data_IF_600888759636
#
_entry.id   IF_600888759636
#
_cell.length_a   1.000
_cell.length_b   1.000
_cell.length_c   1.000
_cell.angle_alpha   90.00
_cell.angle_beta   90.00
_cell.angle_gamma   90.00
#
_symmetry.space_group_name_H-M   'P 1'
#
loop_
_entity.id
_entity.type
_entity.pdbx_description
1 polymer ?
#
# COMPACT_ATOMS: atom_id res chain seq x y z
N UNK A 1 -15.42 32.32 17.70
CA UNK A 1 -16.30 31.36 18.11
C UNK A 1 -17.11 30.78 18.93
N UNK A 2 -18.03 31.07 19.38
CA UNK A 2 -18.74 30.91 20.59
C UNK A 2 -18.47 29.44 21.15
N UNK A 3 -17.78 29.20 22.49
CA UNK A 3 -17.47 28.06 23.40
C UNK A 3 -18.04 27.42 24.02
N UNK A 4 -18.25 26.07 24.75
CA UNK A 4 -19.43 25.15 25.84
C UNK A 4 -19.05 26.40 27.23
N UNK A 5 -17.73 27.26 27.63
CA UNK A 5 -17.46 27.91 28.64
C UNK A 5 -18.21 29.00 28.52
N UNK A 6 -18.34 29.68 27.32
CA UNK A 6 -19.18 31.24 27.00
C UNK A 6 -20.37 30.54 27.17
N UNK A 7 -21.34 29.79 27.09
CA UNK A 7 -22.49 29.15 27.06
C UNK A 7 -22.62 28.43 28.64
N UNK A 8 -21.41 28.13 29.37
CA UNK A 8 -21.37 27.60 30.80
C UNK A 8 -21.43 29.01 31.40
N UNK A 9 -21.14 29.84 31.14
CA UNK A 9 -20.97 30.97 31.90
C UNK A 9 -21.78 32.00 31.81
N UNK A 10 -22.49 31.78 30.61
CA UNK A 10 -23.90 32.38 30.47
C UNK A 10 -25.05 32.19 31.26
N UNK A 11 -25.05 31.06 31.00
CA UNK A 11 -26.37 29.90 32.06
C UNK A 11 -25.92 29.56 33.49
N UNK A 12 -25.12 30.34 33.59
CA UNK A 12 -24.91 30.12 35.33
C UNK A 12 -24.42 28.57 35.79
N UNK A 13 -23.53 28.16 34.79
CA UNK A 13 -23.81 26.20 35.16
C UNK A 13 -22.48 25.76 34.66
N UNK A 14 -21.61 24.76 35.10
CA UNK A 14 -20.55 23.74 34.69
C UNK A 14 -20.28 23.72 33.32
N UNK A 15 -19.18 23.59 32.57
CA UNK A 15 -19.05 23.35 30.93
C UNK A 15 -19.64 21.79 30.83
N UNK A 16 -19.53 21.03 32.21
CA UNK A 16 -19.88 19.80 32.31
C UNK A 16 -21.31 19.29 32.11
N UNK A 17 -22.14 20.20 32.72
CA UNK A 17 -23.40 20.46 32.74
C UNK A 17 -24.26 20.82 31.12
N UNK A 18 -23.53 22.10 30.44
CA UNK A 18 -23.65 22.51 29.17
C UNK A 18 -23.72 20.91 28.13
N UNK A 19 -22.23 20.75 28.34
CA UNK A 19 -22.46 19.20 27.73
C UNK A 19 -22.95 18.37 27.48
N UNK A 20 -23.03 17.89 28.64
CA UNK A 20 -24.54 16.80 28.82
C UNK A 20 -26.17 17.39 28.67
N UNK A 21 -26.47 18.56 28.86
CA UNK A 21 -27.57 19.20 28.78
C UNK A 21 -27.59 18.92 26.76
N UNK A 22 -26.83 19.86 26.24
CA UNK A 22 -26.21 19.24 24.50
C UNK A 22 -26.39 18.34 24.04
N UNK A 23 -26.05 17.39 24.51
CA UNK A 23 -26.15 16.18 24.32
C UNK A 23 -27.15 15.25 24.59
N UNK A 24 -28.03 15.58 25.55
CA UNK A 24 -29.28 15.01 25.28
C UNK A 24 -29.03 14.17 26.46
N UNK A 25 -28.23 14.19 27.68
CA UNK A 25 -27.80 13.05 28.31
C UNK A 25 -29.03 12.86 29.11
N UNK A 26 -30.00 11.16 29.19
CA UNK A 26 -30.91 11.35 29.93
C UNK A 26 -30.73 11.08 31.61
N UNK A 27 -29.19 10.79 31.70
CA UNK A 27 -28.94 10.01 33.06
C UNK A 27 -28.67 11.82 33.96
N UNK A 28 -28.97 12.75 33.34
CA UNK A 28 -28.41 13.92 34.15
C UNK A 28 -30.19 14.39 34.69
N UNK A 29 -29.85 14.75 35.85
CA UNK A 29 -30.99 15.31 36.59
C UNK A 29 -30.53 16.73 36.96
N UNK A 30 -31.20 17.68 35.87
CA UNK A 30 -31.24 19.01 35.99
C UNK A 30 -32.71 19.01 35.95
N UNK A 31 -33.36 20.23 36.51
CA UNK A 31 -34.26 20.99 36.18
C UNK A 31 -34.64 21.70 34.53
N UNK A 32 -35.68 21.40 34.39
CA UNK A 32 -36.14 22.08 32.96
C UNK A 32 -35.86 23.69 32.89
N UNK A 33 -36.12 24.49 33.70
CA UNK A 33 -35.75 25.51 33.54
C UNK A 33 -34.24 26.09 33.16
N UNK A 34 -33.45 24.88 33.71
CA UNK A 34 -31.82 24.99 33.63
C UNK A 34 -31.15 24.30 32.65
N UNK A 35 -32.20 23.58 32.17
CA UNK A 35 -31.97 23.11 30.13
C UNK A 35 -32.68 24.13 29.52
N UNK A 36 -33.54 24.95 29.88
CA UNK A 36 -33.99 26.11 28.88
C UNK A 36 -33.10 27.41 28.73
N UNK A 37 -32.48 27.49 30.11
CA UNK A 37 -31.50 28.76 30.33
C UNK A 37 -30.26 28.06 29.29
N UNK A 38 -29.91 27.10 29.17
CA UNK A 38 -28.36 26.69 28.30
C UNK A 38 -28.95 26.70 26.63
N UNK A 39 -30.02 25.84 26.57
CA UNK A 39 -30.44 26.33 25.22
C UNK A 39 -30.73 27.76 24.60
N UNK A 40 -31.06 28.65 25.27
CA UNK A 40 -30.97 30.03 25.63
C UNK A 40 -29.34 30.63 25.50
N UNK A 41 -28.67 30.74 26.23
CA UNK A 41 -27.29 31.01 26.08
C UNK A 41 -26.79 30.41 24.53
N UNK A 42 -27.28 28.92 24.29
CA UNK A 42 -26.20 28.36 23.06
C UNK A 42 -27.12 29.03 21.78
N UNK A 43 -27.83 29.36 21.81
CA UNK A 43 -29.21 30.18 20.70
C UNK A 43 -28.42 31.57 20.19
N UNK A 44 -28.22 32.27 21.66
CA UNK A 44 -27.92 33.89 21.80
C UNK A 44 -26.65 33.99 21.17
N UNK A 45 -25.17 32.58 21.60
CA UNK A 45 -24.38 33.01 21.40
C UNK A 45 -23.65 32.36 19.80
N UNK A 46 -24.49 32.18 18.93
CA UNK A 46 -25.01 30.94 17.56
C UNK A 46 -24.15 30.24 17.90
N UNK A 47 -24.14 29.39 18.82
CA UNK A 47 -22.99 28.30 19.09
C UNK A 47 -23.49 27.11 18.24
N UNK A 48 -22.79 26.82 17.37
CA UNK A 48 -22.37 25.40 16.48
C UNK A 48 -21.44 24.59 17.28
N UNK A 49 -22.38 23.17 17.57
CA UNK A 49 -22.10 22.55 18.29
C UNK A 49 -21.00 21.64 17.03
N UNK A 50 -19.71 21.30 17.18
CA UNK A 50 -19.19 20.76 16.40
C UNK A 50 -19.68 19.88 16.09
N UNK A 51 -19.69 18.88 15.76
CA UNK A 51 -20.38 17.63 15.20
C UNK A 51 -18.97 16.78 15.48
N UNK A 52 -18.64 16.32 17.11
CA UNK A 52 -17.49 15.21 17.11
C UNK A 52 -17.96 14.26 15.45
N UNK A 53 -16.52 14.79 14.88
CA UNK A 53 -16.45 13.88 13.58
C UNK A 53 -16.06 12.19 14.13
N UNK A 54 -16.95 11.50 14.31
CA UNK A 54 -17.06 10.46 14.18
C UNK A 54 -15.31 9.96 13.76
N UNK A 55 -14.66 8.86 14.41
CA UNK A 55 -13.23 9.26 13.89
C UNK A 55 -13.59 7.79 12.81
N UNK A 56 -13.26 8.06 11.71
CA UNK A 56 -13.39 7.26 9.88
C UNK A 56 -12.68 6.22 10.54
N UNK A 57 -12.77 5.04 10.29
CA UNK A 57 -12.76 3.97 10.09
C UNK A 57 -11.16 3.59 8.94
N UNK A 58 -10.04 3.28 10.40
CA UNK A 58 -8.80 3.87 9.14
C UNK A 58 -8.07 2.43 8.25
N UNK A 59 -7.92 2.42 7.27
CA UNK A 59 -7.17 1.20 6.66
C UNK A 59 -5.11 1.55 6.42
N UNK A 60 -4.51 0.67 7.35
CA UNK A 60 -3.17 1.10 6.99
C UNK A 60 -2.74 0.34 5.69
N UNK A 61 -2.00 1.36 4.81
CA UNK A 61 -1.47 0.95 3.95
C UNK A 61 0.51 0.37 4.65
N UNK A 62 0.63 -0.55 4.51
CA UNK A 62 1.85 -0.62 4.68
C UNK A 62 3.01 -1.49 3.27
N UNK A 63 3.84 -0.22 2.85
CA UNK A 63 4.77 0.00 1.74
C UNK A 63 5.97 -1.41 2.83
N UNK A 64 6.23 -1.91 1.29
CA UNK A 64 7.55 -2.93 1.75
C UNK A 64 9.05 -1.71 1.66
N UNK A 65 9.00 -0.84 0.87
CA UNK A 65 10.04 -0.04 0.70
C UNK A 65 9.94 0.94 1.98
N UNK A 66 11.41 1.61 2.05
CA UNK A 66 11.07 3.31 2.62
C UNK A 66 10.99 3.50 2.05
N UNK A 67 10.77 4.95 1.86
CA UNK A 67 10.26 6.34 2.02
C UNK A 67 11.06 6.95 0.92
N UNK A 68 11.95 7.05 1.09
CA UNK A 68 13.07 7.14 -0.02
C UNK A 68 13.45 6.58 -1.54
N UNK A 69 13.73 4.73 -0.62
CA UNK A 69 13.37 4.28 -2.27
C UNK A 69 11.58 4.37 -3.00
N UNK A 70 10.34 4.82 -2.20
CA UNK A 70 9.66 4.44 -3.10
C UNK A 70 9.90 5.55 -4.02
N UNK A 71 10.62 6.69 -3.45
CA UNK A 71 10.72 7.97 -4.88
C UNK A 71 11.01 7.57 -6.26
N UNK A 72 12.05 6.68 -6.12
CA UNK A 72 12.81 6.05 -7.14
C UNK A 72 11.80 5.17 -8.08
N UNK A 73 10.67 4.23 -7.36
CA UNK A 73 9.86 3.12 -7.73
C UNK A 73 8.49 3.79 -8.19
N UNK A 74 8.23 4.31 -9.51
CA UNK A 74 6.60 5.06 -9.65
C UNK A 74 6.27 3.53 -9.84
N UNK A 75 6.52 2.49 -10.19
CA UNK A 75 5.32 1.22 -10.21
C UNK A 75 4.82 1.25 -8.43
N UNK A 76 5.09 0.66 -7.82
CA UNK A 76 4.43 0.77 -6.10
C UNK A 76 4.07 2.08 -5.60
N UNK A 77 4.70 2.86 -5.99
CA UNK A 77 4.64 4.10 -6.00
C UNK A 77 2.91 5.13 -6.64
N UNK A 78 2.59 3.83 -7.84
CA UNK A 78 1.03 3.89 -8.40
C UNK A 78 0.00 3.22 -7.65
N UNK A 79 0.74 1.92 -7.38
CA UNK A 79 -0.31 1.09 -6.05
C UNK A 79 -0.85 1.87 -5.43
N UNK A 80 0.12 2.02 -4.55
CA UNK A 80 0.16 3.09 -3.31
C UNK A 80 -1.31 4.03 -3.61
N UNK A 81 -0.95 4.97 -4.22
CA UNK A 81 -1.54 6.66 -4.37
C UNK A 81 -3.02 5.46 -5.12
N UNK A 82 -3.20 4.26 -5.82
CA UNK A 82 -4.64 3.93 -6.35
C UNK A 82 -5.10 3.30 -5.09
N UNK A 83 -4.43 2.70 -4.21
CA UNK A 83 -5.28 1.83 -2.48
C UNK A 83 -5.46 3.16 -2.18
N UNK A 84 -4.62 4.72 -1.76
CA UNK A 84 -5.39 5.59 -1.15
C UNK A 84 -6.51 5.87 -1.60
N UNK A 85 -6.63 6.29 -2.77
CA UNK A 85 -7.72 7.21 -3.08
C UNK A 85 -8.98 6.18 -3.39
N UNK A 86 -8.80 4.93 -4.09
CA UNK A 86 -10.01 4.28 -3.24
C UNK A 86 -10.68 3.78 -1.90
N UNK A 87 -9.42 3.72 -1.06
CA UNK A 87 -9.65 4.13 0.42
C UNK A 87 -10.87 5.27 1.12
N UNK A 88 -9.76 6.13 0.53
CA UNK A 88 -10.53 7.32 0.58
C UNK A 88 -11.94 7.96 -0.23
N UNK A 89 -12.26 7.14 -1.24
CA UNK A 89 -13.45 7.22 -1.91
C UNK A 89 -14.61 6.46 -1.26
N UNK A 90 -14.14 5.49 -0.52
CA UNK A 90 -14.98 4.27 0.02
C UNK A 90 -15.34 5.23 1.45
N UNK A 91 -14.77 6.47 1.79
CA UNK A 91 -15.08 6.96 3.19
C UNK A 91 -13.79 6.47 4.29
N UNK A 92 -12.55 5.58 4.35
CA UNK A 92 -11.70 5.28 5.28
C UNK A 92 -10.98 6.35 5.49
N UNK A 93 -9.95 6.36 6.41
CA UNK A 93 -8.94 7.25 6.40
C UNK A 93 -7.91 6.55 6.48
N UNK A 94 -6.50 7.06 6.00
CA UNK A 94 -5.48 6.10 5.32
C UNK A 94 -4.58 6.43 6.33
N UNK A 95 -3.61 5.49 6.73
CA UNK A 95 -2.42 5.11 7.75
C UNK A 95 -0.96 4.96 6.95
N UNK A 96 -0.60 5.94 6.73
CA UNK A 96 0.84 4.89 5.76
C UNK A 96 1.84 4.31 6.39
N UNK A 97 2.45 3.28 6.18
CA UNK A 97 3.35 2.92 7.31
C UNK A 97 4.60 2.59 6.54
N UNK A 98 5.86 2.72 6.39
CA UNK A 98 6.98 1.93 5.41
C UNK A 98 7.32 0.70 6.13
N UNK A 99 8.21 0.34 5.67
CA UNK A 99 9.04 -0.89 6.32
C UNK A 99 9.93 -1.09 7.13
N UNK A 100 10.95 0.53 7.17
CA UNK A 100 11.71 0.82 8.32
C UNK A 100 11.42 1.79 9.86
N UNK A 101 9.61 1.44 9.51
CA UNK A 101 9.26 1.90 10.73
C UNK A 101 8.22 0.95 11.57
N UNK A 102 8.59 0.83 12.87
CA UNK A 102 7.90 0.26 14.03
C UNK A 102 6.79 0.69 14.18
N UNK A 103 6.21 0.00 14.11
CA UNK A 103 4.19 0.57 14.50
C UNK A 103 3.60 -0.36 15.37
N UNK A 104 2.82 0.20 16.13
CA UNK A 104 1.24 -0.37 16.27
C UNK A 104 0.00 0.12 15.90
N UNK A 105 -0.89 -0.87 16.01
CA UNK A 105 -2.32 -0.86 15.35
C UNK A 105 -2.87 -0.03 16.07
N UNK A 106 -3.35 0.93 15.80
CA UNK A 106 -4.25 1.47 16.56
C UNK A 106 -5.96 1.36 16.85
N UNK A 107 -6.71 1.49 17.35
CA UNK A 107 -7.95 0.53 17.86
C UNK A 107 -8.86 0.76 16.91
N UNK A 108 -8.86 2.05 15.95
CA UNK A 108 -9.77 1.86 15.28
C UNK A 108 -9.23 1.99 13.60
N UNK A 109 -8.17 1.32 12.88
CA UNK A 109 -7.49 0.85 12.07
C UNK A 109 -8.07 -0.83 11.99
N UNK A 110 -8.96 -1.27 11.31
CA UNK A 110 -10.27 -1.91 10.49
C UNK A 110 -9.34 -3.09 9.59
N UNK A 111 -8.51 -2.51 9.11
CA UNK A 111 -7.98 -3.58 7.58
C UNK A 111 -6.39 -3.38 7.44
N UNK A 112 -5.83 -4.00 6.71
CA UNK A 112 -4.32 -3.79 6.70
C UNK A 112 -4.19 -4.47 5.13
N UNK A 113 -3.74 -3.00 4.18
CA UNK A 113 -2.90 -3.82 2.80
C UNK A 113 -1.88 -3.02 3.16
N UNK A 114 -1.03 -4.90 2.53
CA UNK A 114 0.46 -4.77 2.71
C UNK A 114 0.88 -4.37 1.04
N UNK A 115 1.60 -3.93 0.72
CA UNK A 115 2.13 -3.67 -0.45
C UNK A 115 3.59 -4.00 -0.64
N UNK A 116 3.96 -5.07 -1.79
CA UNK A 116 5.14 -5.24 -2.19
C UNK A 116 5.51 -6.51 -1.51
N UNK A 117 6.76 -7.35 -1.12
CA UNK A 117 7.49 -8.54 -0.99
C UNK A 117 7.75 -8.42 0.66
N UNK A 118 7.42 -8.99 1.35
CA UNK A 118 6.97 -9.35 2.87
C UNK A 118 8.15 -10.69 3.04
N UNK A 119 9.11 -11.29 4.03
CA UNK A 119 8.97 -12.33 4.03
C UNK A 119 8.72 -12.99 5.06
N UNK A 120 8.52 -14.06 5.50
CA UNK A 120 7.37 -14.71 6.01
C UNK A 120 7.41 -14.71 7.57
N UNK A 121 8.52 -14.31 8.19
CA UNK A 121 8.12 -13.31 10.19
C UNK A 121 7.72 -12.24 10.13
N UNK A 122 7.29 -11.16 8.51
CA UNK A 122 6.60 -10.27 8.60
C UNK A 122 5.21 -10.42 8.31
N UNK A 123 5.13 -11.72 6.67
CA UNK A 123 3.64 -11.97 7.15
C UNK A 123 3.05 -12.34 8.55
N UNK A 124 3.81 -13.20 9.27
CA UNK A 124 3.24 -13.79 10.49
C UNK A 124 2.88 -12.47 11.85
N UNK A 125 3.41 -11.47 11.62
CA UNK A 125 3.61 -10.97 12.68
C UNK A 125 2.05 -9.79 11.96
N UNK A 126 1.98 -9.60 10.83
CA UNK A 126 1.11 -8.57 10.14
C UNK A 126 -0.45 -9.56 10.50
N UNK A 127 -0.43 -11.04 10.59
CA UNK A 127 -1.63 -11.69 10.76
C UNK A 127 -1.72 -11.68 12.03
N UNK A 128 -0.64 -11.70 13.50
CA UNK A 128 -1.06 -11.59 14.70
C UNK A 128 -1.41 -10.43 15.23
N UNK A 129 -1.64 -9.23 14.14
CA UNK A 129 -2.72 -8.31 14.69
C UNK A 129 -4.13 -8.71 14.44
N UNK A 130 -4.64 -9.67 13.89
CA UNK A 130 -5.75 -10.20 13.87
C UNK A 130 -6.63 -9.76 13.25
N UNK A 131 -6.35 -8.43 12.00
CA UNK A 131 -7.03 -7.61 11.03
C UNK A 131 -7.47 -8.18 9.71
N UNK A 132 -8.24 -8.15 9.11
CA UNK A 132 -8.45 -8.22 7.64
C UNK A 132 -7.15 -7.85 7.41
N UNK A 133 -6.96 -8.41 6.32
CA UNK A 133 -5.36 -8.67 5.31
C UNK A 133 -5.30 -8.85 4.07
N UNK A 134 -4.85 -7.74 3.54
CA UNK A 134 -4.42 -8.40 1.88
C UNK A 134 -3.48 -7.87 1.59
N UNK A 135 -2.65 -8.45 1.02
CA UNK A 135 -1.23 -8.22 0.03
C UNK A 135 -1.45 -7.54 -1.52
N UNK A 136 -0.82 -7.05 -1.95
CA UNK A 136 -0.84 -6.22 -2.79
C UNK A 136 1.28 -6.72 -4.01
N UNK A 137 0.44 -7.50 -4.78
CA UNK A 137 2.01 -8.00 -5.74
C UNK A 137 3.02 -8.41 -4.77
N UNK A 138 1.87 -9.63 -4.13
CA UNK A 138 2.89 -10.50 -3.51
C UNK A 138 1.65 -11.60 -2.69
N UNK A 139 2.05 -13.38 -3.64
CA UNK A 139 1.26 -13.74 -3.32
C UNK A 139 1.18 -15.02 -2.07
N UNK A 140 0.13 -14.71 -1.16
CA UNK A 140 0.46 -14.86 0.17
C UNK A 140 -0.62 -15.99 0.21
N UNK A 141 -1.41 -16.97 -0.37
CA UNK A 141 -2.07 -17.70 -0.78
C UNK A 141 -2.25 -18.83 0.07
N UNK A 142 -0.86 -19.35 0.36
CA UNK A 142 -0.24 -20.17 1.21
C UNK A 142 -0.61 -20.00 2.96
N UNK A 143 -0.57 -18.96 3.25
CA UNK A 143 -1.49 -18.45 4.51
C UNK A 143 -2.80 -18.13 5.07
N UNK A 144 -3.66 -18.55 3.56
CA UNK A 144 -4.96 -18.38 3.14
C UNK A 144 -5.34 -16.94 3.71
N UNK A 145 -4.30 -15.93 3.40
CA UNK A 145 -4.32 -14.42 3.38
C UNK A 145 -5.30 -14.06 1.72
N UNK A 146 -5.84 -13.00 1.63
CA UNK A 146 -6.54 -11.95 0.52
C UNK A 146 -5.02 -11.80 -0.84
N UNK A 147 -5.22 -12.02 -1.52
CA UNK A 147 -3.71 -11.15 -2.66
C UNK A 147 -4.63 -11.10 -3.80
N UNK A 148 -4.18 -9.77 -3.88
CA UNK A 148 -4.03 -8.91 -5.79
C UNK A 148 -2.80 -9.11 -6.23
N UNK A 149 -3.02 -10.16 -7.65
CA UNK A 149 -1.13 -10.02 -7.69
C UNK A 149 -1.49 -9.81 -9.49
N UNK A 150 -0.52 -9.76 -10.66
CA UNK A 150 -0.50 -9.50 -11.68
C UNK A 150 -0.55 -10.68 -12.24
N UNK A 151 -1.44 -11.42 -13.47
CA UNK A 151 -1.40 -12.08 -14.27
C UNK A 151 0.06 -12.47 -15.36
N UNK A 152 0.88 -12.29 -14.34
CA UNK A 152 2.18 -12.59 -15.51
C UNK A 152 2.40 -14.19 -16.45
N UNK A 153 1.44 -14.85 -16.13
CA UNK A 153 1.27 -15.88 -16.78
C UNK A 153 0.65 -15.38 -18.24
N UNK A 154 -0.25 -14.94 -18.35
CA UNK A 154 -0.78 -14.58 -19.27
C UNK A 154 0.27 -13.36 -20.15
N UNK A 155 0.73 -12.03 -19.40
CA UNK A 155 1.70 -11.33 -19.57
C UNK A 155 3.10 -11.92 -20.64
N UNK A 156 3.28 -12.97 -20.07
CA UNK A 156 4.46 -13.53 -20.68
C UNK A 156 4.18 -14.25 -21.77
N UNK A 157 2.87 -14.94 -21.89
CA UNK A 157 2.62 -15.57 -23.21
C UNK A 157 2.20 -14.50 -24.49
N UNK A 158 1.87 -13.45 -24.25
CA UNK A 158 1.84 -12.20 -24.45
C UNK A 158 3.21 -11.69 -25.79
N UNK A 159 3.86 -11.79 -24.54
CA UNK A 159 5.71 -11.64 -25.01
C UNK A 159 6.27 -12.59 -25.63
N UNK A 160 6.00 -13.77 -25.63
CA UNK A 160 6.49 -14.79 -26.48
C UNK A 160 5.66 -14.76 -27.88
N UNK A 161 4.44 -14.37 -28.09
CA UNK A 161 3.66 -14.85 -29.22
C UNK A 161 4.34 -13.72 -30.06
N UNK A 162 4.16 -12.29 -29.83
CA UNK A 162 5.10 -11.18 -30.28
C UNK A 162 6.81 -11.55 -30.96
N UNK A 163 7.68 -12.03 -29.93
CA UNK A 163 8.62 -12.20 -30.33
C UNK A 163 8.56 -13.41 -31.43
N UNK A 164 7.70 -14.11 -31.78
CA UNK A 164 7.06 -15.19 -32.31
C UNK A 164 6.53 -14.92 -33.92
N UNK A 165 6.31 -14.14 -33.57
CA UNK A 165 4.78 -13.19 -34.83
C UNK A 165 6.07 -12.31 -35.38
N UNK A 166 6.95 -11.75 -34.75
CA UNK A 166 8.31 -11.27 -35.12
C UNK A 166 9.43 -11.89 -35.90
N UNK A 167 9.50 -13.10 -35.78
CA UNK A 167 10.29 -14.28 -36.13
C UNK A 167 11.70 -13.88 -35.50
N UNK A 168 11.74 -13.44 -34.13
CA UNK A 168 12.61 -13.41 -33.33
C UNK A 168 13.26 -14.44 -32.58
N UNK A 169 14.22 -15.33 -32.74
CA UNK A 169 14.57 -16.80 -32.09
C UNK A 169 16.25 -16.03 -31.50
N UNK A 170 17.13 -15.12 -31.18
CA UNK A 170 17.93 -14.76 -30.71
C UNK A 170 17.47 -13.61 -29.57
N UNK A 171 17.48 -14.08 -28.88
CA UNK A 171 16.26 -13.35 -27.51
C UNK A 171 17.50 -12.91 -26.18
N UNK A 172 17.37 -11.70 -26.35
CA UNK A 172 18.69 -11.14 -24.93
C UNK A 172 17.52 -11.10 -23.72
N UNK A 173 17.72 -11.47 -22.88
CA UNK A 173 17.48 -11.10 -21.68
C UNK A 173 18.29 -10.28 -19.77
N UNK A 174 17.83 -9.52 -19.91
CA UNK A 174 18.41 -8.63 -18.47
C UNK A 174 17.35 -8.54 -17.81
N UNK A 175 17.71 -9.31 -16.41
CA UNK A 175 16.74 -9.76 -15.39
C UNK A 175 16.92 -8.95 -14.11
N UNK A 176 16.54 -8.25 -13.64
CA UNK A 176 17.03 -7.84 -12.13
C UNK A 176 16.16 -9.16 -10.91
N UNK A 177 17.08 -8.69 -9.98
CA UNK A 177 17.08 -9.77 -8.46
C UNK A 177 17.24 -8.79 -7.42
N UNK A 178 16.08 -9.37 -6.87
CA UNK A 178 15.40 -8.62 -5.44
C UNK A 178 15.55 -9.24 -4.42
N UNK A 179 15.37 -8.77 -3.05
CA UNK A 179 15.47 -9.40 -1.99
C UNK A 179 14.03 -8.67 -1.14
N UNK A 180 13.70 -9.84 -0.58
CA UNK A 180 12.73 -9.05 0.80
C UNK A 180 12.85 -8.13 1.55
N UNK A 181 12.26 -7.36 2.11
CA UNK A 181 12.57 -6.49 2.71
C UNK A 181 13.37 -6.43 4.32
N UNK A 182 13.63 -7.73 4.63
CA UNK A 182 13.94 -7.98 5.83
C UNK A 182 15.15 -8.74 4.86
N UNK A 183 15.70 -8.81 3.87
CA UNK A 183 16.74 -8.82 3.39
C UNK A 183 17.26 -10.37 3.11
N UNK A 184 16.58 -11.20 3.82
CA UNK A 184 16.35 -12.81 4.20
C UNK A 184 16.23 -13.88 3.49
N UNK A 185 15.67 -13.42 2.05
CA UNK A 185 14.91 -14.13 1.08
C UNK A 185 15.26 -13.55 -0.61
N UNK A 186 15.59 -14.56 -1.63
CA UNK A 186 15.36 -13.69 -2.78
C UNK A 186 13.83 -13.91 -3.24
N UNK A 187 13.50 -12.41 -3.64
CA UNK A 187 12.51 -12.58 -4.61
C UNK A 187 12.06 -13.25 -5.55
N UNK A 188 11.10 -14.14 -5.55
CA UNK A 188 10.84 -14.63 -6.67
C UNK A 188 10.17 -14.28 -8.19
N UNK A 189 11.16 -13.83 -8.80
CA UNK A 189 10.27 -13.13 -9.87
C UNK A 189 9.93 -14.27 -11.22
N UNK A 190 8.27 -14.39 -10.92
CA UNK A 190 7.50 -15.47 -11.87
C UNK A 190 7.66 -15.10 -13.38
N UNK A 191 8.04 -13.37 -13.81
CA UNK A 191 8.38 -13.28 -15.21
C UNK A 191 9.51 -14.20 -15.75
N UNK A 192 10.56 -13.71 -14.86
CA UNK A 192 11.93 -14.49 -15.33
C UNK A 192 12.05 -16.00 -15.55
N UNK A 193 11.17 -16.51 -14.35
CA UNK A 193 11.10 -18.35 -14.69
C UNK A 193 10.28 -18.19 -15.53
N UNK A 194 8.55 -17.63 -16.18
CA UNK A 194 7.95 -18.36 -16.94
C UNK A 194 8.92 -18.02 -18.00
N UNK A 195 9.23 -16.95 -18.56
CA UNK A 195 10.07 -16.45 -19.58
C UNK A 195 11.35 -17.26 -20.18
N UNK A 196 12.09 -17.44 -19.09
CA UNK A 196 13.57 -18.84 -19.57
C UNK A 196 12.90 -20.02 -19.21
N UNK A 197 12.10 -20.40 -18.84
CA UNK A 197 11.13 -21.63 -19.48
C UNK A 197 11.19 -22.08 -20.52
N UNK A 198 10.22 -21.38 -21.51
CA UNK A 198 9.85 -20.98 -22.61
C UNK A 198 10.61 -20.66 -23.44
N UNK A 199 11.80 -19.50 -23.38
CA UNK A 199 13.24 -19.62 -24.23
C UNK A 199 14.09 -21.22 -24.34
N UNK A 200 13.92 -21.56 -23.23
CA UNK A 200 14.62 -22.73 -23.28
C UNK A 200 13.70 -24.32 -23.74
N UNK A 201 12.53 -24.27 -23.75
CA UNK A 201 11.80 -25.04 -24.60
C UNK A 201 11.52 -24.59 -25.84
N UNK A 202 11.98 -23.86 -26.77
CA UNK A 202 11.78 -23.20 -27.99
C UNK A 202 13.48 -23.39 -28.64
N UNK A 203 13.91 -23.32 -27.90
CA UNK A 203 15.79 -24.01 -28.48
C UNK A 203 16.42 -22.44 -28.36
N UNK A 204 15.74 -20.81 -27.95
CA UNK A 204 15.65 -19.64 -28.10
C UNK A 204 16.62 -19.05 -27.21
N UNK A 205 17.18 -19.88 -25.95
CA UNK A 205 18.08 -19.49 -24.99
C UNK A 205 19.07 -19.48 -25.34
N UNK A 206 20.01 -17.67 -24.71
CA UNK A 206 21.70 -18.13 -25.52
C UNK A 206 22.14 -17.63 -24.13
N UNK A 207 22.90 -18.48 -23.28
CA UNK A 207 23.25 -18.01 -22.05
C UNK A 207 24.52 -16.68 -22.52
N UNK A 208 24.91 -16.38 -23.56
CA UNK A 208 25.46 -15.06 -24.09
C UNK A 208 24.79 -13.66 -23.73
N UNK A 209 23.82 -13.95 -23.80
CA UNK A 209 22.89 -13.30 -24.14
C UNK A 209 21.61 -12.69 -22.82
N UNK A 210 21.81 -13.62 -22.25
CA UNK A 210 21.22 -13.50 -20.39
C UNK A 210 22.12 -12.94 -19.65
N UNK A 211 22.28 -11.50 -18.96
CA UNK A 211 22.46 -11.02 -17.83
C UNK A 211 21.87 -10.97 -16.76
N UNK A 212 21.77 -10.75 -15.63
CA UNK A 212 21.57 -10.56 -14.10
C UNK A 212 22.02 -9.53 -13.06
N UNK A 213 21.41 -8.43 -12.14
CA UNK A 213 21.48 -7.71 -11.84
C UNK A 213 20.11 -7.00 -10.69
N UNK A 214 20.48 -6.09 -10.45
CA UNK A 214 19.24 -5.88 -9.47
C UNK A 214 18.41 -4.21 -10.10
N UNK A 215 17.11 -4.59 -9.97
CA UNK A 215 16.24 -4.06 -10.26
C UNK A 215 16.67 -1.84 -10.02
N UNK A 216 17.80 -1.63 -10.63
CA UNK A 216 18.03 -0.18 -10.82
C UNK A 216 18.80 0.05 -12.35
N UNK A 217 18.41 1.17 -12.66
CA UNK A 217 19.03 2.32 -13.66
C UNK A 217 19.94 2.05 -14.33
N UNK A 218 21.14 2.22 -13.16
CA UNK A 218 22.61 1.77 -13.43
C UNK A 218 22.85 0.14 -13.29
N UNK A 219 22.48 -0.66 -12.78
CA UNK A 219 22.59 -1.72 -12.90
C UNK A 219 22.05 -2.68 -14.36
N UNK A 220 20.71 -2.08 -15.17
CA UNK A 220 20.22 -1.96 -16.68
C UNK A 220 20.94 -1.89 -17.40
N UNK A 221 21.90 -0.63 -16.90
CA UNK A 221 22.94 0.85 -18.02
C UNK A 221 24.37 -0.85 -18.03
N UNK A 222 24.95 -1.29 -17.12
CA UNK A 222 25.96 -2.16 -16.87
C UNK A 222 25.63 -3.54 -17.75
N UNK A 223 24.29 -4.34 -17.38
CA UNK A 223 24.05 -5.44 -18.03
C UNK A 223 23.98 -5.17 -19.81
N UNK A 224 23.57 -4.11 -20.34
CA UNK A 224 23.45 -3.69 -21.88
C UNK A 224 25.32 -3.51 -21.83
N UNK A 225 25.86 -2.91 -21.40
CA UNK A 225 27.42 -2.83 -21.95
C UNK A 225 28.04 -4.02 -21.53
N UNK A 226 28.00 -4.39 -20.73
CA UNK A 226 28.00 -6.29 -20.63
C UNK A 226 27.92 -7.09 -21.97
N UNK A 227 26.89 -6.84 -22.04
CA UNK A 227 26.19 -7.48 -23.03
C UNK A 227 26.36 -7.49 -24.79
N UNK A 228 26.63 -5.91 -24.89
CA UNK A 228 27.34 -5.41 -26.27
C UNK A 228 28.62 -5.54 -26.39
N UNK A 229 29.94 -5.48 -25.59
CA UNK A 229 31.16 -5.69 -25.13
C UNK A 229 30.97 -6.99 -25.77
N UNK A 230 30.98 -8.32 -24.70
CA UNK A 230 30.70 -9.57 -24.67
C UNK A 230 30.47 -10.37 -26.31
N UNK A 231 29.52 -9.49 -27.00
CA UNK A 231 28.59 -10.16 -28.06
C UNK A 231 29.36 -9.58 -29.28
N UNK A 232 29.75 -8.38 -29.34
CA UNK A 232 30.19 -7.55 -30.54
C UNK A 232 28.98 -7.41 -31.66
N UNK A 233 29.25 -7.91 -33.12
CA UNK A 233 28.41 -7.48 -33.71
C UNK A 233 27.28 -8.96 -33.87
N UNK A 234 27.17 -9.86 -32.80
CA UNK A 234 26.57 -10.94 -32.60
C UNK A 234 25.64 -10.56 -31.83
N UNK A 235 24.72 -9.93 -31.91
CA UNK A 235 23.44 -9.22 -31.22
C UNK A 235 21.84 -9.91 -30.82
N UNK A 236 21.52 -9.65 -29.83
CA UNK A 236 20.25 -10.41 -30.02
C UNK A 236 19.71 -9.57 -30.71
N UNK A 237 18.47 -10.20 -31.56
CA UNK A 237 17.26 -9.23 -32.27
C UNK A 237 15.91 -8.76 -31.55
N UNK A 238 15.94 -8.88 -30.25
CA UNK A 238 15.00 -9.08 -29.53
C UNK A 238 15.51 -8.94 -27.96
N UNK A 239 14.99 -7.89 -27.20
CA UNK A 239 15.62 -7.87 -26.05
C UNK A 239 14.64 -7.58 -24.93
N UNK A 240 14.38 -8.43 -23.68
CA UNK A 240 13.18 -7.96 -22.53
C UNK A 240 14.13 -8.01 -21.60
#
# INVERSE_FOLDING_TARGET
>A
MATMKDIAEMAGVSTATVSRVLNHDETLSVGKETKDRIFAAAKELNYIKAKKKKSREKILLLQWYTQEEELDDLYYQGIRLGAEERAEAEGYDVVRVFHDVTFDIEKDVIGIVAIGKFGEQQVQRLMDFGKPLCFIDSDQFKWKQDCVIVDFASAMEQVIAEMDRGGHTQIGFLEGKELTNDKEMLVRDLRSELFLAELRKRGWYRDKYHRSGSFSTSSGYEMMNQLLNDNGKQLPTFLF
#
